data_IF_497799087163
#
_entry.id   IF_497799087163
#
_cell.length_a   1.000
_cell.length_b   1.000
_cell.length_c   1.000
_cell.angle_alpha   90.00
_cell.angle_beta   90.00
_cell.angle_gamma   90.00
#
_symmetry.space_group_name_H-M   'P 1'
#
loop_
_entity.id
_entity.type
_entity.pdbx_description
1 polymer ?
#
# COMPACT_ATOMS: atom_id res chain seq x y z
N UNK A 1 35.22 -66.29 111.02
CA UNK A 1 33.90 -66.66 110.41
C UNK A 1 33.62 -65.64 108.79
N UNK A 2 34.18 -66.04 107.91
CA UNK A 2 33.52 -67.69 107.67
C UNK A 2 32.77 -67.49 105.99
N UNK A 3 33.02 -68.76 105.30
CA UNK A 3 32.30 -68.46 104.34
C UNK A 3 33.82 -67.89 102.86
N UNK A 4 34.12 -68.60 101.74
CA UNK A 4 34.03 -70.12 101.16
C UNK A 4 33.87 -69.86 99.41
N UNK A 5 34.67 -69.57 98.84
CA UNK A 5 34.38 -69.45 96.98
C UNK A 5 35.24 -70.36 96.81
N UNK A 6 34.63 -71.39 95.69
CA UNK A 6 35.45 -72.40 94.59
C UNK A 6 34.55 -72.77 93.31
N UNK A 7 35.09 -72.43 92.72
CA UNK A 7 34.63 -72.38 90.86
C UNK A 7 35.74 -72.70 89.96
N UNK A 8 35.88 -73.85 90.00
CA UNK A 8 37.15 -74.50 89.16
C UNK A 8 37.13 -74.59 87.58
N UNK A 9 38.51 -74.24 87.32
CA UNK A 9 38.05 -74.47 85.73
C UNK A 9 39.36 -75.18 85.09
N UNK A 10 39.29 -75.62 84.04
CA UNK A 10 40.20 -76.87 83.82
C UNK A 10 39.21 -77.83 82.40
N UNK A 11 39.72 -77.92 81.07
CA UNK A 11 40.58 -78.01 80.43
C UNK A 11 40.98 -77.70 79.10
N UNK A 12 42.25 -77.45 78.54
CA UNK A 12 42.56 -77.76 77.10
C UNK A 12 41.90 -77.99 76.21
N UNK A 13 42.99 -77.67 74.88
CA UNK A 13 43.64 -78.11 73.32
C UNK A 13 43.31 -77.54 72.20
N UNK A 14 44.14 -76.74 71.20
CA UNK A 14 45.63 -77.37 71.12
C UNK A 14 46.15 -76.69 70.00
N UNK A 15 47.53 -76.10 70.34
CA UNK A 15 48.14 -75.38 69.50
C UNK A 15 48.27 -75.59 67.38
N UNK A 16 48.56 -74.86 66.86
CA UNK A 16 50.33 -75.38 66.31
C UNK A 16 50.58 -73.73 65.69
N UNK A 17 52.00 -73.81 66.55
CA UNK A 17 52.84 -72.86 65.89
C UNK A 17 53.78 -73.46 64.32
N UNK A 18 53.70 -72.33 64.03
CA UNK A 18 55.33 -72.89 62.94
C UNK A 18 56.07 -71.26 62.57
N UNK A 19 56.86 -70.64 63.48
CA UNK A 19 58.17 -69.96 62.71
C UNK A 19 58.63 -69.87 61.41
N UNK A 20 59.11 -68.86 60.90
CA UNK A 20 60.41 -68.70 60.25
C UNK A 20 60.65 -67.50 59.90
N UNK A 21 61.80 -66.98 60.32
CA UNK A 21 62.69 -65.65 60.31
C UNK A 21 63.42 -65.66 58.93
N UNK A 22 63.07 -64.86 58.19
CA UNK A 22 64.83 -64.41 57.48
C UNK A 22 63.91 -63.72 55.73
N UNK A 23 63.62 -62.26 55.81
CA UNK A 23 64.92 -61.57 55.55
C UNK A 23 64.91 -61.42 53.66
N UNK A 24 64.67 -60.48 53.11
CA UNK A 24 64.67 -59.83 51.68
C UNK A 24 63.74 -60.29 50.26
N UNK A 25 63.33 -58.94 49.86
CA UNK A 25 63.15 -58.84 48.84
C UNK A 25 62.11 -58.07 48.44
N UNK A 26 62.37 -56.66 47.91
CA UNK A 26 61.29 -55.44 47.32
C UNK A 26 61.27 -55.97 45.68
N UNK A 27 60.37 -56.65 45.29
CA UNK A 27 59.59 -56.90 44.04
C UNK A 27 58.52 -55.93 43.99
N UNK A 28 58.31 -55.19 43.12
CA UNK A 28 57.31 -54.79 42.26
C UNK A 28 56.45 -55.45 41.14
N UNK A 29 55.52 -56.35 40.91
CA UNK A 29 54.91 -57.10 40.33
C UNK A 29 55.46 -56.60 39.25
N UNK A 30 55.64 -57.58 38.08
CA UNK A 30 55.18 -56.67 37.07
C UNK A 30 54.17 -57.81 36.53
N UNK A 31 52.94 -56.80 35.88
CA UNK A 31 52.01 -57.04 34.99
C UNK A 31 52.40 -56.54 33.84
N UNK A 32 53.57 -57.37 33.33
CA UNK A 32 54.01 -57.39 31.78
C UNK A 32 53.68 -58.17 30.38
N UNK A 33 52.24 -57.35 30.18
CA UNK A 33 52.46 -58.26 28.81
C UNK A 33 52.69 -57.04 27.95
N UNK A 34 53.76 -57.34 27.14
CA UNK A 34 55.56 -56.69 27.01
C UNK A 34 55.18 -57.30 25.24
N UNK A 35 55.29 -56.24 24.36
CA UNK A 35 55.61 -56.69 22.98
C UNK A 35 54.16 -56.34 21.37
N UNK A 36 54.89 -55.25 20.93
CA UNK A 36 54.08 -54.30 19.70
C UNK A 36 52.24 -54.02 19.96
N UNK A 37 51.51 -54.52 21.12
CA UNK A 37 50.14 -54.36 21.05
C UNK A 37 50.12 -52.39 21.85
N UNK A 38 50.67 -52.36 22.70
CA UNK A 38 50.94 -51.08 23.54
C UNK A 38 51.67 -50.32 22.31
N UNK A 39 52.89 -50.44 21.53
CA UNK A 39 53.33 -49.53 20.70
C UNK A 39 51.75 -49.21 19.89
N UNK A 40 50.88 -49.92 18.88
CA UNK A 40 50.11 -49.79 18.65
C UNK A 40 49.24 -49.43 19.26
N UNK A 41 48.32 -49.26 20.42
CA UNK A 41 47.65 -48.86 21.33
C UNK A 41 48.20 -46.91 21.37
N UNK A 42 49.24 -47.29 21.61
CA UNK A 42 50.28 -45.42 21.69
C UNK A 42 49.86 -44.84 20.45
N UNK A 43 50.62 -45.63 19.13
CA UNK A 43 50.27 -45.02 17.77
C UNK A 43 48.29 -44.77 17.74
N UNK A 44 47.59 -45.28 17.78
CA UNK A 44 46.15 -44.68 17.68
C UNK A 44 45.64 -43.78 18.42
N UNK A 45 46.24 -44.30 20.02
CA UNK A 45 45.78 -42.73 20.92
C UNK A 45 46.79 -41.48 20.33
N UNK A 46 48.19 -41.66 19.58
CA UNK A 46 48.60 -40.09 18.48
C UNK A 46 47.87 -39.87 17.85
N UNK A 47 47.59 -40.83 16.83
CA UNK A 47 46.13 -40.66 15.74
C UNK A 47 45.28 -40.11 16.24
N UNK A 48 44.64 -40.10 16.97
CA UNK A 48 43.39 -39.47 17.98
C UNK A 48 43.65 -38.08 18.78
N UNK A 49 44.89 -38.19 19.12
CA UNK A 49 45.40 -37.09 19.30
C UNK A 49 45.78 -35.75 18.08
N UNK A 50 46.21 -36.63 17.17
CA UNK A 50 46.13 -35.49 16.17
C UNK A 50 45.07 -34.90 15.14
N UNK A 51 44.02 -36.36 15.09
CA UNK A 51 42.73 -35.63 14.78
C UNK A 51 41.83 -34.76 15.42
N UNK A 52 42.19 -34.83 16.63
CA UNK A 52 41.75 -33.57 17.43
C UNK A 52 42.38 -32.57 17.27
N UNK A 53 43.24 -32.78 17.46
CA UNK A 53 44.36 -31.44 17.37
C UNK A 53 43.61 -30.93 15.80
N UNK A 54 43.62 -31.68 14.48
CA UNK A 54 43.47 -31.02 13.48
C UNK A 54 41.91 -30.76 13.18
N UNK A 55 41.11 -31.19 13.78
CA UNK A 55 39.88 -30.85 14.01
C UNK A 55 39.32 -29.51 14.99
N UNK A 56 40.34 -29.26 15.99
CA UNK A 56 40.15 -27.90 16.36
C UNK A 56 40.77 -27.03 15.75
N UNK A 57 42.01 -27.17 15.25
CA UNK A 57 42.91 -26.27 14.55
C UNK A 57 41.69 -25.92 13.27
N UNK A 58 40.98 -26.61 12.59
CA UNK A 58 39.87 -26.61 11.90
C UNK A 58 38.65 -26.06 11.93
N UNK A 59 38.28 -26.28 13.35
CA UNK A 59 37.32 -25.16 13.89
C UNK A 59 37.70 -23.45 14.37
N UNK A 60 39.05 -23.73 14.73
CA UNK A 60 39.39 -21.86 15.12
C UNK A 60 39.87 -21.45 13.63
N UNK A 61 40.14 -22.44 12.93
CA UNK A 61 39.94 -21.65 11.33
C UNK A 61 38.61 -21.56 10.82
N UNK A 62 37.56 -22.12 10.94
CA UNK A 62 36.30 -21.69 10.50
C UNK A 62 36.06 -20.16 11.22
N UNK A 63 35.87 -20.41 12.78
CA UNK A 63 35.49 -19.62 13.47
C UNK A 63 35.92 -17.83 12.62
N UNK A 64 37.55 -17.74 12.83
CA UNK A 64 37.93 -17.01 12.02
C UNK A 64 37.93 -16.84 10.73
N UNK A 65 37.71 -17.24 9.69
CA UNK A 65 36.91 -17.09 8.40
C UNK A 65 35.65 -16.31 8.45
N UNK A 66 34.55 -17.38 9.15
CA UNK A 66 33.59 -15.95 9.46
C UNK A 66 33.54 -15.45 9.89
N UNK A 67 34.58 -14.57 10.90
CA UNK A 67 34.93 -13.26 11.47
C UNK A 67 33.84 -13.45 12.81
N UNK A 68 33.75 -14.34 13.65
CA UNK A 68 33.02 -14.66 14.60
C UNK A 68 33.87 -14.19 16.14
N UNK A 69 33.51 -12.81 16.09
CA UNK A 69 33.90 -12.67 17.19
C UNK A 69 33.31 -12.43 18.22
N UNK A 70 33.83 -12.25 20.45
CA UNK A 70 32.86 -12.42 20.97
C UNK A 70 31.97 -11.59 21.24
N UNK A 71 31.51 -10.32 20.47
CA UNK A 71 30.34 -9.59 20.23
C UNK A 71 29.88 -9.86 19.32
N UNK A 72 29.69 -10.55 18.34
CA UNK A 72 28.79 -11.57 17.89
C UNK A 72 29.10 -11.40 16.27
N UNK A 73 28.54 -11.72 14.94
CA UNK A 73 28.91 -12.28 13.70
C UNK A 73 29.22 -10.85 12.72
N UNK A 74 30.39 -10.59 12.59
CA UNK A 74 30.77 -9.31 11.82
C UNK A 74 29.97 -8.23 11.78
N UNK A 75 28.69 -8.04 11.17
CA UNK A 75 27.86 -6.86 10.93
C UNK A 75 26.94 -7.32 11.82
N UNK A 76 26.67 -8.43 12.46
CA UNK A 76 25.54 -8.43 13.39
C UNK A 76 26.03 -8.62 15.29
N UNK A 77 25.81 -7.67 16.24
CA UNK A 77 25.92 -7.50 17.54
C UNK A 77 24.84 -8.04 17.95
N UNK A 78 25.02 -8.72 19.16
CA UNK A 78 23.77 -9.13 20.15
C UNK A 78 24.54 -8.18 21.18
N UNK A 79 23.23 -7.88 21.40
CA UNK A 79 22.97 -7.04 23.04
C UNK A 79 21.81 -7.13 23.65
N UNK A 80 21.99 -6.76 24.82
CA UNK A 80 20.90 -7.50 25.52
C UNK A 80 19.34 -6.61 24.91
N UNK A 81 19.46 -5.56 24.89
CA UNK A 81 18.15 -5.03 24.00
C UNK A 81 17.76 -5.70 22.25
N UNK A 82 18.37 -6.31 22.13
CA UNK A 82 18.59 -7.42 20.82
C UNK A 82 18.97 -7.22 19.80
N UNK A 83 18.76 -7.23 18.46
CA UNK A 83 19.77 -7.44 17.47
C UNK A 83 20.47 -5.93 16.81
N UNK A 84 21.45 -5.88 17.24
CA UNK A 84 22.25 -4.28 16.56
C UNK A 84 23.05 -4.97 14.99
N UNK A 85 22.41 -4.03 13.93
CA UNK A 85 23.25 -4.29 12.42
C UNK A 85 24.15 -3.12 12.33
N UNK A 86 25.46 -3.23 12.06
CA UNK A 86 26.55 -2.70 12.04
C UNK A 86 27.37 -2.84 10.45
N UNK A 87 26.13 -2.54 9.56
CA UNK A 87 26.86 -2.16 8.34
C UNK A 87 25.50 -2.75 7.06
N UNK A 88 25.78 -3.27 6.23
CA UNK A 88 24.85 -4.23 5.27
C UNK A 88 24.75 -5.92 5.95
N UNK A 89 23.53 -6.01 6.16
CA UNK A 89 23.17 -7.58 6.61
C UNK A 89 22.65 -7.80 5.40
N UNK A 90 22.48 -9.40 5.21
CA UNK A 90 21.07 -10.03 4.36
C UNK A 90 20.91 -11.01 5.27
N UNK A 91 19.49 -11.25 4.87
CA UNK A 91 18.48 -12.40 5.85
C UNK A 91 17.94 -13.04 4.44
N UNK A 92 18.47 -14.39 4.99
CA UNK A 92 17.48 -15.86 4.00
C UNK A 92 16.35 -15.90 4.28
N UNK A 93 15.73 -15.72 5.47
CA UNK A 93 14.76 -16.49 5.77
C UNK A 93 13.72 -15.03 6.41
N UNK A 94 13.21 -14.77 6.82
CA UNK A 94 11.84 -13.91 7.47
C UNK A 94 12.50 -13.54 9.03
N UNK A 95 12.78 -11.77 8.79
CA UNK A 95 13.14 -11.67 10.23
C UNK A 95 11.67 -11.24 11.12
N UNK A 96 11.55 -11.41 12.20
CA UNK A 96 10.70 -11.32 13.14
C UNK A 96 11.39 -10.52 14.37
N UNK A 97 10.27 -9.63 14.69
CA UNK A 97 10.41 -8.92 15.67
C UNK A 97 9.95 -7.53 15.97
N UNK A 98 9.82 -7.42 17.35
CA UNK A 98 8.69 -6.19 17.99
C UNK A 98 8.90 -4.83 17.60
N UNK A 99 10.12 -4.51 16.83
CA UNK A 99 10.62 -3.02 16.32
C UNK A 99 11.90 -3.43 15.52
N UNK A 100 11.67 -2.17 14.26
CA UNK A 100 12.79 -1.96 13.68
C UNK A 100 13.11 -0.47 13.45
N UNK A 101 14.22 -0.29 13.90
CA UNK A 101 14.65 1.38 14.39
C UNK A 101 15.53 1.24 13.23
N UNK A 102 16.04 2.52 12.56
CA UNK A 102 17.20 3.02 12.35
C UNK A 102 18.16 4.17 13.71
N UNK A 103 19.30 3.74 13.34
CA UNK A 103 20.08 4.89 14.22
C UNK A 103 19.70 6.01 14.27
N UNK A 104 19.93 6.79 15.29
CA UNK A 104 19.84 8.16 15.18
C UNK A 104 19.80 9.00 14.23
N UNK A 105 19.12 9.55 12.87
CA UNK A 105 19.67 10.45 11.93
C UNK A 105 20.01 9.68 10.94
N UNK A 106 19.58 8.64 10.72
CA UNK A 106 19.90 7.80 9.74
C UNK A 106 18.88 6.92 9.26
N UNK A 107 18.38 6.94 7.71
CA UNK A 107 17.58 5.83 6.81
C UNK A 107 17.83 4.37 6.90
N UNK A 108 16.47 3.71 7.65
CA UNK A 108 16.23 2.28 7.40
C UNK A 108 16.36 1.76 5.51
N UNK A 109 17.16 1.59 4.95
CA UNK A 109 17.11 0.94 3.73
C UNK A 109 17.09 -0.59 4.00
N UNK A 110 16.10 -1.14 3.70
CA UNK A 110 15.33 -2.21 2.85
C UNK A 110 15.47 -2.46 1.43
N UNK A 111 16.58 -3.85 1.21
CA UNK A 111 16.70 -4.09 -0.21
C UNK A 111 16.38 -5.33 -0.73
N UNK A 112 15.73 -5.91 -1.84
CA UNK A 112 14.94 -7.38 -1.91
C UNK A 112 14.94 -6.86 -3.56
N UNK A 113 15.58 -8.76 -4.04
CA UNK A 113 15.06 -8.91 -5.42
C UNK A 113 14.18 -8.90 -5.93
N UNK A 114 13.25 -10.04 -4.88
CA UNK A 114 12.05 -10.24 -4.97
C UNK A 114 10.60 -9.74 -4.25
N UNK A 115 11.22 -8.60 -4.05
CA UNK A 115 9.94 -7.76 -2.81
C UNK A 115 9.91 -7.36 -1.68
N UNK A 116 9.41 -6.68 -0.91
CA UNK A 116 9.25 -6.73 0.33
C UNK A 116 8.17 -6.78 1.33
N UNK A 117 8.02 -7.32 1.76
CA UNK A 117 6.69 -7.81 2.76
C UNK A 117 6.69 -7.83 4.08
N UNK A 118 5.86 -6.37 4.85
CA UNK A 118 5.96 -6.17 5.94
C UNK A 118 4.75 -6.61 6.52
N UNK A 119 4.83 -7.69 7.50
CA UNK A 119 3.35 -8.25 8.14
C UNK A 119 3.39 -7.30 9.86
N UNK A 120 2.47 -6.94 10.11
CA UNK A 120 2.09 -7.13 11.52
C UNK A 120 1.51 -8.03 11.96
N UNK A 121 1.30 -8.60 13.55
CA UNK A 121 0.61 -9.46 13.58
C UNK A 121 0.15 -9.25 15.13
N UNK A 122 -1.19 -9.82 15.43
CA UNK A 122 -1.39 -9.73 17.00
C UNK A 122 -0.78 -10.26 18.15
N UNK A 123 -1.73 -10.61 18.71
CA UNK A 123 -1.09 -11.60 20.14
C UNK A 123 -1.18 -12.95 19.40
N UNK A 124 -2.46 -12.94 19.11
CA UNK A 124 -3.35 -14.48 18.50
C UNK A 124 -2.39 -15.21 17.31
N UNK A 125 -1.24 -14.35 16.85
CA UNK A 125 -0.55 -14.41 15.60
C UNK A 125 -1.20 -14.44 14.29
N UNK A 126 -2.17 -13.48 14.38
CA UNK A 126 -3.05 -13.36 13.19
C UNK A 126 -2.85 -12.49 12.62
N UNK A 127 -2.77 -12.01 11.35
CA UNK A 127 -1.99 -10.89 10.51
C UNK A 127 -3.23 -9.56 10.31
N UNK A 128 -2.58 -8.46 11.10
CA UNK A 128 -3.22 -7.23 11.60
C UNK A 128 -3.41 -6.12 10.11
N UNK A 129 -2.09 -6.11 9.72
CA UNK A 129 -1.77 -5.06 8.52
C UNK A 129 -0.56 -5.48 8.00
N UNK A 130 -0.69 -5.77 6.68
CA UNK A 130 0.26 -6.01 5.52
C UNK A 130 0.14 -5.14 4.22
N UNK A 131 1.86 -4.74 4.44
CA UNK A 131 2.23 -4.02 3.44
C UNK A 131 2.99 -4.40 2.47
N UNK A 132 3.49 -4.57 0.90
CA UNK A 132 3.76 -4.75 0.10
C UNK A 132 4.32 -4.20 -1.04
N UNK A 133 5.79 -4.23 -1.33
CA UNK A 133 6.56 -3.86 -2.48
C UNK A 133 6.60 -4.94 -3.29
N UNK A 134 5.96 -5.16 -4.48
CA UNK A 134 6.71 -5.82 -5.07
C UNK A 134 5.88 -6.48 -6.66
N UNK A 135 6.65 -6.52 -7.68
CA UNK A 135 6.15 -6.94 -9.07
C UNK A 135 5.42 -5.15 -9.09
N UNK A 136 6.49 -3.94 -9.79
CA UNK A 136 5.90 -3.04 -9.52
C UNK A 136 4.71 -2.13 -9.23
N UNK A 137 4.55 -2.58 -8.02
CA UNK A 137 3.15 -2.23 -7.41
C UNK A 137 3.76 -2.16 -5.74
N UNK A 138 2.71 -1.06 -5.09
CA UNK A 138 2.62 -0.91 -3.67
C UNK A 138 1.38 -0.98 -3.25
N UNK A 139 1.39 -2.44 -2.51
CA UNK A 139 -0.47 -2.32 -2.29
C UNK A 139 -0.09 -2.80 -0.68
N UNK A 140 -1.47 -2.06 -0.20
CA UNK A 140 -1.29 -2.15 1.33
C UNK A 140 -2.53 -2.65 2.06
N UNK A 141 -2.84 -3.47 2.65
CA UNK A 141 -4.31 -3.82 3.54
C UNK A 141 -4.17 -3.32 5.05
N UNK A 142 -4.67 -2.61 5.48
CA UNK A 142 -4.85 -2.09 6.33
C UNK A 142 -6.38 -1.18 6.45
N UNK A 143 -6.46 -0.89 7.71
CA UNK A 143 -8.06 0.03 8.16
C UNK A 143 -7.68 1.23 7.96
N UNK A 144 -6.71 1.95 8.19
CA UNK A 144 -5.90 3.07 7.95
C UNK A 144 -4.61 2.96 7.36
N UNK A 145 -4.45 4.05 6.31
CA UNK A 145 -3.10 3.99 5.28
C UNK A 145 -3.01 5.32 5.40
N UNK A 146 -1.59 6.41 6.11
CA UNK A 146 -2.23 7.57 5.85
C UNK A 146 -0.35 8.11 5.63
N UNK A 147 0.04 8.94 4.64
CA UNK A 147 1.22 9.26 4.35
C UNK A 147 1.21 10.94 4.92
N UNK A 148 2.26 11.16 5.43
CA UNK A 148 2.71 12.62 6.59
C UNK A 148 3.72 12.85 5.96
N UNK A 149 3.94 14.53 6.05
CA UNK A 149 5.06 14.89 5.33
C UNK A 149 5.71 14.80 6.88
N UNK A 150 7.06 15.60 6.72
CA UNK A 150 7.95 15.65 7.96
C UNK A 150 7.14 16.43 9.24
N UNK A 151 6.73 17.17 8.73
CA UNK A 151 6.14 17.89 9.68
C UNK A 151 4.84 17.25 10.61
N UNK A 152 4.41 16.26 9.85
CA UNK A 152 3.76 15.23 10.68
C UNK A 152 2.19 15.58 10.08
N UNK A 153 1.67 16.90 8.86
CA UNK A 153 0.42 16.75 8.38
C UNK A 153 0.03 15.61 7.46
N UNK A 154 -0.30 15.15 7.49
CA UNK A 154 -1.15 14.24 6.47
C UNK A 154 -1.50 15.33 5.43
N UNK A 155 -0.66 14.48 4.38
CA UNK A 155 -0.94 14.15 3.00
C UNK A 155 -2.29 13.40 2.23
N UNK A 156 -2.52 12.16 2.42
CA UNK A 156 -2.65 10.87 1.70
C UNK A 156 -3.51 10.09 3.18
N UNK A 157 -4.66 9.92 2.70
CA UNK A 157 -4.77 9.33 4.11
C UNK A 157 -6.61 8.52 3.09
N UNK A 158 -6.05 7.01 3.46
CA UNK A 158 -6.94 5.93 2.61
C UNK A 158 -7.60 5.08 3.63
N UNK A 159 -8.76 4.96 3.80
CA UNK A 159 -9.66 4.26 4.65
C UNK A 159 -10.82 3.30 4.16
N UNK A 160 -11.70 2.73 4.73
CA UNK A 160 -13.16 2.57 4.79
C UNK A 160 -14.09 2.97 4.57
N UNK A 161 -13.69 4.94 4.75
CA UNK A 161 -14.78 6.25 4.39
C UNK A 161 -14.32 6.60 3.14
N UNK A 162 -13.17 6.53 3.05
CA UNK A 162 -12.88 7.23 1.58
C UNK A 162 -11.37 7.50 1.44
N UNK A 163 -10.94 8.32 0.36
CA UNK A 163 -9.37 8.90 0.08
C UNK A 163 -9.81 10.27 0.48
N UNK A 164 -8.48 10.96 1.63
CA UNK A 164 -8.47 12.14 1.54
C UNK A 164 -7.44 12.67 0.82
N UNK A 165 -7.07 14.03 0.43
CA UNK A 165 -5.86 14.68 -0.66
C UNK A 165 -5.29 15.71 0.16
N UNK A 166 -4.44 16.06 1.03
CA UNK A 166 -4.52 17.10 1.73
C UNK A 166 -5.37 17.53 2.69
N UNK A 167 -6.32 19.15 2.22
CA UNK A 167 -6.94 19.14 2.90
C UNK A 167 -9.02 19.31 1.97
N UNK A 168 -8.17 18.38 0.75
CA UNK A 168 -9.64 17.91 0.18
C UNK A 168 -9.73 16.17 0.94
N UNK A 169 -11.53 16.36 0.54
CA UNK A 169 -11.89 15.10 1.06
C UNK A 169 -12.43 14.69 0.01
N UNK A 170 -11.91 13.51 -0.57
CA UNK A 170 -12.76 12.97 -1.97
C UNK A 170 -13.12 11.95 -1.82
N UNK A 171 -14.44 11.41 -0.67
CA UNK A 171 -14.97 10.49 -1.04
C UNK A 171 -15.37 9.64 -2.00
N UNK A 172 -14.91 8.57 -1.85
CA UNK A 172 -14.91 7.28 -2.93
C UNK A 172 -15.61 6.33 -2.07
N UNK A 173 -16.80 5.99 -2.80
CA UNK A 173 -18.30 4.96 -1.83
C UNK A 173 -18.05 3.72 -2.30
N UNK A 174 -17.14 3.77 -3.46
CA UNK A 174 -16.81 2.17 -4.41
C UNK A 174 -18.34 2.18 -5.08
N UNK A 175 -18.10 2.48 -6.15
CA UNK A 175 -18.87 1.82 -7.25
C UNK A 175 -18.75 2.20 -8.45
N UNK A 176 -19.04 4.03 -8.56
CA UNK A 176 -18.95 4.44 -9.45
C UNK A 176 -19.07 6.07 -9.29
N UNK A 177 -19.25 6.91 -8.22
CA UNK A 177 -19.72 7.65 -7.85
C UNK A 177 -18.54 8.56 -6.94
N UNK A 178 -17.69 9.58 -7.43
CA UNK A 178 -16.87 10.32 -6.78
C UNK A 178 -17.55 11.78 -6.13
N UNK A 179 -17.58 11.87 -4.75
CA UNK A 179 -18.60 12.84 -4.78
C UNK A 179 -17.07 13.80 -3.88
N UNK A 180 -17.43 14.91 -4.42
CA UNK A 180 -16.83 16.42 -4.18
C UNK A 180 -17.75 17.49 -3.41
N UNK A 181 -16.66 17.97 -2.11
CA UNK A 181 -17.39 18.60 -1.58
C UNK A 181 -16.72 19.63 -1.68
N UNK A 182 -16.38 19.97 -2.38
CA UNK A 182 -15.80 21.13 -3.15
C UNK A 182 -15.25 21.58 -4.34
N UNK A 183 -15.19 22.76 -5.24
CA UNK A 183 -14.65 22.71 -6.53
C UNK A 183 -13.55 21.92 -6.80
N UNK A 184 -13.52 21.75 -8.25
CA UNK A 184 -12.34 21.13 -8.56
C UNK A 184 -12.21 21.86 -10.00
N UNK A 185 -11.04 21.98 -9.80
CA UNK A 185 -10.23 22.47 -11.25
C UNK A 185 -9.33 21.44 -12.08
N UNK A 186 -9.35 21.54 -13.13
CA UNK A 186 -9.06 20.63 -14.34
C UNK A 186 -9.21 21.18 -15.46
N UNK A 187 -8.04 20.62 -16.37
CA UNK A 187 -7.55 21.40 -18.10
C UNK A 187 -8.83 20.72 -18.91
N UNK A 188 -9.45 19.73 -18.15
CA UNK A 188 -9.85 18.65 -19.23
C UNK A 188 -10.89 18.09 -18.74
N UNK A 189 -12.25 17.86 -18.82
CA UNK A 189 -13.29 17.02 -18.71
C UNK A 189 -13.83 16.01 -19.62
N UNK A 190 -13.97 14.92 -19.93
CA UNK A 190 -14.10 14.05 -21.15
C UNK A 190 -14.94 12.41 -20.12
N UNK A 191 -16.16 12.24 -21.32
CA UNK A 191 -16.78 10.77 -21.13
C UNK A 191 -15.89 9.49 -21.00
N UNK A 192 -16.41 8.93 -20.60
CA UNK A 192 -15.15 7.68 -20.71
C UNK A 192 -15.48 6.98 -22.68
N UNK A 193 -14.76 5.99 -22.87
CA UNK A 193 -14.66 5.82 -24.94
C UNK A 193 -16.34 5.73 -25.32
N UNK A 194 -16.57 4.20 -24.15
CA UNK A 194 -17.85 3.66 -24.56
C UNK A 194 -19.29 4.86 -24.23
N UNK A 195 -19.28 5.75 -23.62
CA UNK A 195 -20.62 6.44 -23.18
C UNK A 195 -19.87 8.03 -23.53
N UNK A 196 -21.21 9.00 -23.77
CA UNK A 196 -21.41 10.51 -23.82
C UNK A 196 -21.24 11.24 -22.47
N UNK A 197 -20.08 12.19 -22.85
CA UNK A 197 -19.91 12.60 -21.38
C UNK A 197 -21.41 13.22 -20.48
N UNK A 198 -21.80 13.01 -20.73
CA UNK A 198 -22.96 13.84 -19.40
C UNK A 198 -22.86 14.80 -18.25
N UNK A 199 -23.16 15.98 -18.24
CA UNK A 199 -23.29 16.93 -17.07
C UNK A 199 -24.65 17.70 -17.08
N UNK A 200 -25.24 16.83 -16.24
CA UNK A 200 -26.37 17.35 -15.37
C UNK A 200 -27.08 18.07 -14.11
N UNK A 201 -27.68 18.30 -13.54
CA UNK A 201 -28.16 19.02 -12.48
C UNK A 201 -30.00 18.45 -12.27
N UNK A 202 -30.06 17.68 -11.50
CA UNK A 202 -31.24 16.87 -11.40
C UNK A 202 -32.17 18.26 -10.51
N UNK A 203 -31.94 18.34 -9.52
CA UNK A 203 -32.85 19.14 -9.02
C UNK A 203 -32.35 21.04 -8.66
N UNK A 204 -31.55 21.57 -9.58
CA UNK A 204 -30.77 22.73 -9.48
C UNK A 204 -30.64 23.13 -10.74
N UNK A 205 -29.55 23.50 -10.87
CA UNK A 205 -29.30 24.55 -12.31
C UNK A 205 -27.69 24.02 -12.74
N UNK A 206 -27.47 23.85 -13.88
CA UNK A 206 -25.99 23.54 -15.00
C UNK A 206 -26.14 24.98 -14.92
N UNK A 207 -25.06 25.74 -14.47
CA UNK A 207 -24.31 27.19 -14.94
C UNK A 207 -22.66 26.66 -15.86
N UNK A 208 -22.88 27.23 -16.85
CA UNK A 208 -21.48 26.99 -17.50
C UNK A 208 -21.19 29.10 -18.24
N UNK A 209 -20.24 29.20 -17.48
CA UNK A 209 -19.49 30.43 -17.77
C UNK A 209 -18.09 30.57 -17.59
N UNK A 210 -18.02 31.09 -19.26
CA UNK A 210 -15.92 31.77 -19.19
C UNK A 210 -15.67 32.72 -19.26
N UNK A 211 -14.26 33.45 -18.57
CA UNK A 211 -14.09 34.93 -18.67
C UNK A 211 -13.76 35.01 -20.26
N UNK A 212 -13.20 34.77 -20.97
CA UNK A 212 -12.86 34.92 -22.42
C UNK A 212 -14.45 34.32 -23.14
N UNK A 213 -15.26 34.00 -22.65
CA UNK A 213 -16.68 33.18 -23.40
C UNK A 213 -16.45 31.87 -23.39
N UNK A 214 -17.71 31.13 -23.78
CA UNK A 214 -18.01 30.09 -23.80
C UNK A 214 -18.31 29.47 -25.36
N UNK A 215 -17.51 28.66 -25.60
CA UNK A 215 -17.52 28.12 -27.69
C UNK A 215 -18.04 26.86 -27.55
N UNK A 216 -19.45 26.61 -28.15
CA UNK A 216 -20.29 25.14 -27.96
C UNK A 216 -20.04 24.80 -29.31
N UNK A 217 -19.06 23.94 -29.81
CA UNK A 217 -18.85 23.27 -31.26
C UNK A 217 -19.05 21.94 -30.80
N UNK A 218 -19.76 21.63 -32.24
CA UNK A 218 -20.00 19.84 -32.86
C UNK A 218 -19.68 19.61 -34.28
N UNK A 219 -18.15 19.39 -33.83
CA UNK A 219 -17.36 19.22 -35.20
C UNK A 219 -18.33 18.37 -35.99
N UNK A 220 -18.76 17.05 -35.55
CA UNK A 220 -19.73 15.79 -36.48
C UNK A 220 -20.87 15.65 -35.69
N UNK A 221 -21.99 15.91 -35.59
CA UNK A 221 -23.27 16.13 -35.15
C UNK A 221 -23.91 17.05 -35.01
N UNK A 222 -24.59 17.69 -34.13
CA UNK A 222 -25.74 18.45 -33.81
C UNK A 222 -25.54 19.08 -32.72
N UNK A 223 -25.86 20.32 -32.68
CA UNK A 223 -26.12 20.96 -31.12
C UNK A 223 -28.25 21.22 -31.15
N UNK A 224 -28.23 20.30 -30.09
CA UNK A 224 -29.98 20.55 -29.78
C UNK A 224 -30.23 20.73 -29.05
N UNK A 225 -30.54 22.19 -28.85
CA UNK A 225 -30.88 22.93 -26.99
C UNK A 225 -32.57 22.46 -26.99
N UNK A 226 -33.46 22.27 -26.28
CA UNK A 226 -34.43 21.99 -25.72
C UNK A 226 -34.72 22.86 -24.37
N UNK A 227 -36.10 23.59 -24.18
CA UNK A 227 -36.67 23.96 -23.34
C UNK A 227 -38.10 23.45 -23.33
N UNK A 228 -38.69 23.01 -21.68
CA UNK A 228 -39.87 22.30 -21.15
C UNK A 228 -41.01 23.98 -21.51
N UNK A 229 -40.33 24.69 -20.96
CA UNK A 229 -41.38 26.77 -20.29
C UNK A 229 -40.37 27.58 -21.60
N UNK A 230 -39.34 27.82 -21.41
CA UNK A 230 -38.89 28.97 -22.04
C UNK A 230 -37.27 28.89 -22.14
N UNK A 231 -36.81 29.60 -23.70
CA UNK A 231 -35.47 29.35 -24.36
C UNK A 231 -35.34 30.87 -24.48
N UNK A 232 -34.27 31.39 -23.47
CA UNK A 232 -34.21 33.28 -23.84
C UNK A 232 -32.36 32.83 -24.21
N UNK A 233 -32.51 33.74 -25.27
CA UNK A 233 -31.31 34.38 -26.53
C UNK A 233 -31.41 35.98 -25.95
N UNK A 234 -30.40 35.85 -24.86
CA UNK A 234 -29.83 37.60 -25.09
C UNK A 234 -28.89 38.22 -25.22
N UNK A 235 -28.43 39.06 -26.26
CA UNK A 235 -27.58 39.97 -26.49
C UNK A 235 -27.48 41.30 -26.15
N UNK A 236 -26.59 41.78 -25.78
CA UNK A 236 -26.30 43.41 -25.32
C UNK A 236 -25.75 44.49 -26.19
N UNK A 237 -25.72 43.62 -27.82
CA UNK A 237 -25.70 44.10 -28.88
C UNK A 237 -25.60 43.77 -30.12
N UNK A 238 -25.50 42.61 -30.85
CA UNK A 238 -25.86 41.87 -31.60
C UNK A 238 -26.42 40.61 -31.33
N UNK A 239 -27.08 39.97 -31.98
CA UNK A 239 -27.58 38.39 -32.05
C UNK A 239 -27.44 38.00 -33.77
N UNK A 240 -25.94 37.30 -34.40
CA UNK A 240 -25.80 36.61 -35.73
C UNK A 240 -26.47 35.19 -35.52
N UNK A 241 -27.52 34.96 -36.00
CA UNK A 241 -28.14 33.78 -36.45
C UNK A 241 -27.30 33.73 -38.17
N UNK A 242 -26.53 32.77 -38.61
CA UNK A 242 -26.24 32.56 -40.08
C UNK A 242 -26.54 31.27 -40.36
N UNK A 243 -27.31 30.74 -41.50
CA UNK A 243 -27.68 29.83 -41.91
C UNK A 243 -28.24 30.02 -43.53
N UNK A 244 -27.67 28.32 -44.39
CA UNK A 244 -28.86 28.92 -45.63
C UNK A 244 -30.68 29.18 -45.67
N UNK A 245 -31.17 28.30 -44.71
CA UNK A 245 -32.10 28.44 -44.58
C UNK A 245 -32.88 28.17 -43.34
N UNK A 246 -33.94 29.22 -42.70
CA UNK A 246 -33.87 29.05 -41.34
C UNK A 246 -35.98 28.57 -41.37
N UNK A 247 -35.86 27.38 -40.64
CA UNK A 247 -37.12 26.81 -40.14
C UNK A 247 -37.85 26.74 -39.33
N UNK A 248 -38.90 27.84 -38.95
CA UNK A 248 -39.37 27.64 -37.79
C UNK A 248 -41.12 26.90 -38.05
N UNK A 249 -41.38 25.61 -37.68
CA UNK A 249 -42.59 24.85 -38.00
C UNK A 249 -43.65 25.84 -36.89
N UNK A 250 -44.88 25.23 -37.73
CA UNK A 250 -46.06 26.59 -37.04
C UNK A 250 -45.65 27.64 -36.47
N UNK A 251 -45.49 28.74 -36.73
CA UNK A 251 -45.16 29.92 -36.01
C UNK A 251 -46.84 30.26 -36.36
N UNK A 252 -47.04 31.11 -34.75
CA UNK A 252 -48.44 31.87 -35.37
C UNK A 252 -48.47 32.87 -36.08
N UNK A 253 -48.55 32.19 -37.55
CA UNK A 253 -48.79 33.66 -38.68
C UNK A 253 -50.42 34.05 -38.72
N UNK A 254 -50.48 35.05 -38.73
CA UNK A 254 -51.77 36.13 -38.71
C UNK A 254 -52.21 36.47 -39.96
N UNK A 255 -53.17 35.98 -40.59
CA UNK A 255 -53.99 36.05 -41.72
C UNK A 255 -55.03 37.25 -41.83
N UNK A 256 -54.73 38.63 -42.65
CA UNK A 256 -55.50 39.57 -42.60
C UNK A 256 -56.77 38.71 -43.15
N UNK A 257 -57.53 39.74 -42.42
CA UNK A 257 -59.56 39.37 -42.37
C UNK A 257 -59.79 40.22 -43.94
N UNK A 258 -59.02 41.30 -44.12
CA UNK A 258 -59.72 41.78 -45.44
C UNK A 258 -57.97 42.86 -45.85
N UNK A 259 -57.53 42.40 -47.28
CA UNK A 259 -56.44 43.42 -47.91
C UNK A 259 -55.93 42.19 -48.71
N UNK A 260 -55.70 42.60 -49.66
CA UNK A 260 -55.09 41.72 -50.88
C UNK A 260 -53.61 41.00 -50.37
N UNK A 261 -53.59 39.56 -50.41
CA UNK A 261 -52.83 38.68 -50.08
C UNK A 261 -51.62 39.66 -51.20
N UNK A 262 -50.01 39.54 -50.38
CA UNK A 262 -48.66 40.08 -51.39
C UNK A 262 -48.38 38.32 -51.95
N UNK A 263 -49.02 39.18 -53.61
CA UNK A 263 -48.07 37.32 -54.24
C UNK A 263 -47.02 37.61 -54.88
N UNK A 264 -45.82 38.46 -54.58
CA UNK A 264 -44.27 38.90 -55.00
C UNK A 264 -43.89 37.75 -54.43
N UNK A 265 -42.44 37.48 -55.05
CA UNK A 265 -41.62 36.26 -54.62
C UNK A 265 -40.55 36.89 -53.55
N UNK A 266 -40.34 38.18 -52.97
CA UNK A 266 -39.30 38.84 -52.17
C UNK A 266 -40.54 39.60 -51.20
N UNK A 267 -40.71 39.50 -50.09
CA UNK A 267 -41.36 39.46 -48.96
C UNK A 267 -40.33 40.22 -47.58
N UNK A 268 -40.96 41.03 -46.42
CA UNK A 268 -40.65 41.37 -45.43
C UNK A 268 -41.49 40.35 -44.37
N UNK A 269 -40.78 39.62 -43.68
CA UNK A 269 -40.97 38.98 -42.64
C UNK A 269 -41.14 40.27 -41.36
N UNK A 270 -42.31 41.02 -40.51
CA UNK A 270 -42.56 41.51 -39.27
C UNK A 270 -43.46 40.83 -38.25
N UNK A 271 -42.82 41.42 -37.08
CA UNK A 271 -43.17 40.59 -35.79
C UNK A 271 -44.12 41.84 -35.16
N UNK A 272 -45.39 41.52 -34.77
CA UNK A 272 -46.52 42.36 -34.14
C UNK A 272 -45.53 42.22 -32.40
N UNK A 273 -46.32 43.44 -31.57
CA UNK A 273 -45.77 42.94 -30.31
C UNK A 273 -46.36 41.67 -29.50
N UNK A 274 -47.89 41.13 -29.99
CA UNK A 274 -48.13 39.89 -29.33
C UNK A 274 -47.61 38.95 -30.32
N UNK A 275 -46.30 38.67 -30.97
CA UNK A 275 -45.54 37.29 -31.14
C UNK A 275 -45.69 37.01 -32.61
N UNK A 276 -47.24 37.73 -33.22
CA UNK A 276 -47.70 36.93 -34.19
C UNK A 276 -46.88 37.19 -35.24
N UNK A 277 -46.51 36.76 -36.27
CA UNK A 277 -45.60 36.65 -37.65
C UNK A 277 -46.82 37.36 -39.31
N UNK A 278 -46.31 38.40 -39.81
CA UNK A 278 -46.97 38.82 -40.40
C UNK A 278 -46.12 38.87 -42.06
N UNK A 279 -46.60 38.48 -43.14
CA UNK A 279 -46.03 39.18 -44.00
C UNK A 279 -46.03 40.75 -44.79
N UNK A 280 -44.77 41.58 -45.37
CA UNK A 280 -45.12 42.76 -45.73
C UNK A 280 -44.26 42.84 -46.93
N UNK A 281 -44.72 43.69 -47.91
CA UNK A 281 -44.03 44.15 -48.85
C UNK A 281 -42.52 44.61 -49.06
N UNK A 282 -41.61 44.32 -49.50
CA UNK A 282 -40.60 45.32 -49.83
C UNK A 282 -39.82 46.10 -49.31
N UNK A 283 -39.64 46.50 -48.61
CA UNK A 283 -39.28 48.05 -48.28
C UNK A 283 -40.26 48.62 -47.45
N UNK A 284 -41.31 48.15 -46.53
CA UNK A 284 -42.38 48.72 -45.93
C UNK A 284 -42.16 48.96 -44.57
N UNK A 285 -42.31 49.90 -43.91
CA UNK A 285 -41.99 50.08 -42.35
C UNK A 285 -42.60 48.88 -41.58
N UNK A 286 -43.02 47.91 -41.70
CA UNK A 286 -43.50 46.60 -40.88
C UNK A 286 -44.79 47.17 -40.50
N UNK A 287 -45.67 48.34 -40.81
CA UNK A 287 -47.00 48.38 -40.74
C UNK A 287 -48.07 47.51 -40.59
N UNK A 288 -49.04 47.32 -39.92
CA UNK A 288 -50.28 46.58 -39.61
C UNK A 288 -50.91 47.24 -39.07
N UNK A 289 -52.18 46.48 -39.48
CA UNK A 289 -53.55 47.60 -38.61
C UNK A 289 -53.74 46.44 -37.55
N UNK A 290 -54.54 47.05 -36.40
CA UNK A 290 -54.68 46.44 -35.30
C UNK A 290 -55.49 45.04 -35.28
N UNK A 291 -56.43 44.72 -36.54
CA UNK A 291 -56.42 43.57 -36.78
C UNK A 291 -56.19 42.18 -37.27
N UNK A 292 -54.50 42.54 -37.82
CA UNK A 292 -53.63 41.36 -38.38
C UNK A 292 -52.60 41.21 -36.94
N UNK A 293 -52.52 42.22 -35.89
CA UNK A 293 -51.91 42.17 -34.87
C UNK A 293 -52.34 41.63 -33.55
N UNK A 294 -53.90 41.53 -33.22
CA UNK A 294 -54.75 41.16 -31.83
C UNK A 294 -54.71 39.38 -32.11
#
# INVERSE_FOLDING_TARGET
MGKGRSRTSNDNSNYHADRDTELLDDRPQPVGIYGWRKRCLYGFILLLVILTVLNLALLVWMLRVLNFNWDGIKNVKFTEDGMRTEGQVEFLDSLYTENIQSLQSTALKIDSSRGVYIRARNEDNNITNHFVIANKTVSSRCELFEIKNSKGQTKLSVSNNGVKFGNMDVTFTGSSKVNFTGSIATPNVRGPVSEPLRVEAISTQLRVVGDEGVYVTAPAGKILIKSANQLSLIANKNMYLQAKDYYIKKPRVSSPQSGTPYTGTVYELCICESGRLFLSQPNSDCKATDTICQ
#
